data_IF_245046805334
#
_entry.id   IF_245046805334
#
_cell.length_a   1.000
_cell.length_b   1.000
_cell.length_c   1.000
_cell.angle_alpha   90.00
_cell.angle_beta   90.00
_cell.angle_gamma   90.00
#
_symmetry.space_group_name_H-M   'P 1'
#
loop_
_entity.id
_entity.type
_entity.pdbx_description
1 polymer ?
#
# COMPACT_ATOMS: atom_id res chain seq x y z
N UNK A 1 10.95 -24.72 -12.05
CA UNK A 1 10.52 -24.62 -10.82
C UNK A 1 9.15 -23.70 -10.99
N UNK A 2 7.99 -24.37 -11.06
CA UNK A 2 6.59 -24.18 -11.36
C UNK A 2 6.15 -23.88 -9.63
N UNK A 3 5.80 -22.58 -9.05
CA UNK A 3 5.20 -22.16 -8.04
C UNK A 3 3.76 -22.54 -8.33
N UNK A 4 3.33 -23.81 -7.52
CA UNK A 4 1.93 -23.90 -7.34
C UNK A 4 1.03 -22.92 -6.27
N UNK A 5 0.34 -22.37 -6.52
CA UNK A 5 -0.29 -21.41 -5.43
C UNK A 5 -0.81 -22.21 -4.52
N UNK A 6 -1.00 -22.26 -3.50
CA UNK A 6 -1.71 -23.02 -2.44
C UNK A 6 -3.00 -23.23 -2.76
N UNK A 7 -3.88 -24.60 -2.61
CA UNK A 7 -5.51 -24.72 -2.96
C UNK A 7 -6.48 -23.67 -2.41
N UNK A 8 -6.50 -22.90 -1.55
CA UNK A 8 -6.98 -21.87 -1.12
C UNK A 8 -7.28 -20.54 -1.89
N UNK A 9 -5.72 -20.56 -2.95
CA UNK A 9 -6.10 -19.35 -3.89
C UNK A 9 -6.80 -19.98 -5.61
N UNK A 10 -6.42 -20.92 -5.15
CA UNK A 10 -6.91 -21.53 -6.84
C UNK A 10 -8.62 -21.57 -6.47
N UNK A 11 -9.31 -21.80 -5.63
CA UNK A 11 -10.79 -21.60 -5.41
C UNK A 11 -11.35 -20.63 -5.35
N UNK A 12 -10.32 -19.24 -4.87
CA UNK A 12 -10.96 -17.85 -4.51
C UNK A 12 -10.49 -17.11 -5.97
N UNK A 13 -9.06 -17.49 -7.07
CA UNK A 13 -9.53 -17.38 -8.16
C UNK A 13 -10.77 -17.52 -9.27
N UNK A 14 -11.14 -18.52 -8.64
CA UNK A 14 -12.27 -19.25 -9.59
C UNK A 14 -13.85 -17.82 -9.63
N UNK A 15 -13.80 -16.99 -8.55
CA UNK A 15 -14.64 -15.76 -8.79
C UNK A 15 -14.13 -14.55 -9.39
N UNK A 16 -14.68 -14.44 -11.01
CA UNK A 16 -14.13 -13.48 -11.92
C UNK A 16 -14.07 -12.29 -11.60
N UNK A 17 -12.80 -11.07 -11.58
CA UNK A 17 -12.79 -9.96 -11.16
C UNK A 17 -13.36 -9.63 -12.14
N UNK A 18 -15.27 -9.65 -11.52
CA UNK A 18 -15.99 -8.53 -12.85
C UNK A 18 -15.19 -7.28 -12.58
N UNK A 19 -15.73 -6.11 -13.98
CA UNK A 19 -15.49 -4.76 -13.85
C UNK A 19 -15.43 -4.25 -12.55
N UNK A 20 -16.86 -4.03 -12.13
CA UNK A 20 -17.38 -3.28 -10.95
C UNK A 20 -16.58 -4.10 -9.58
N UNK A 21 -16.17 -4.95 -9.30
CA UNK A 21 -15.41 -5.21 -7.79
C UNK A 21 -13.67 -4.63 -8.70
N UNK A 22 -13.45 -4.65 -9.64
CA UNK A 22 -12.32 -3.95 -10.00
C UNK A 22 -11.97 -2.56 -10.16
N UNK A 23 -13.43 -1.81 -10.07
CA UNK A 23 -13.83 -0.41 -10.16
C UNK A 23 -14.28 0.42 -8.45
N UNK A 24 -15.14 -0.78 -8.06
CA UNK A 24 -14.98 -0.69 -6.62
C UNK A 24 -12.96 -0.69 -5.40
N UNK A 25 -12.47 -1.70 -6.45
CA UNK A 25 -10.95 -2.06 -5.75
C UNK A 25 -10.30 -0.92 -6.30
N UNK A 26 -10.42 -0.25 -7.36
CA UNK A 26 -9.29 0.96 -7.77
C UNK A 26 -9.83 2.25 -6.48
N UNK A 27 -11.21 2.63 -6.50
CA UNK A 27 -11.34 3.41 -5.60
C UNK A 27 -11.22 3.60 -4.15
N UNK A 28 -11.75 1.99 -3.68
CA UNK A 28 -11.28 1.84 -1.89
C UNK A 28 -9.41 2.17 -2.01
N UNK A 29 -8.88 1.53 -3.29
CA UNK A 29 -7.35 1.61 -3.00
C UNK A 29 -6.57 3.12 -3.11
N UNK A 30 -7.46 3.84 -4.05
CA UNK A 30 -7.15 5.30 -3.68
C UNK A 30 -7.42 6.49 -3.21
N UNK A 31 -8.88 6.10 -2.54
CA UNK A 31 -9.71 7.09 -1.94
C UNK A 31 -9.48 6.82 -0.58
N UNK A 32 -9.06 5.51 -0.01
CA UNK A 32 -9.38 5.13 1.24
C UNK A 32 -8.77 5.72 2.25
N UNK A 33 -9.56 6.61 3.51
CA UNK A 33 -9.24 7.24 4.69
C UNK A 33 -7.79 6.84 5.27
N UNK A 34 -7.88 5.41 5.21
CA UNK A 34 -6.46 4.80 5.83
C UNK A 34 -5.39 4.96 4.75
N UNK A 35 -5.58 4.57 3.11
CA UNK A 35 -4.44 5.26 2.43
C UNK A 35 -4.15 6.46 2.54
N UNK A 36 -4.81 7.42 2.53
CA UNK A 36 -4.60 8.72 2.40
C UNK A 36 -4.20 9.11 3.89
N UNK A 37 -4.27 8.28 4.65
CA UNK A 37 -3.72 8.61 6.24
C UNK A 37 -2.31 8.27 5.96
N UNK A 38 -2.11 7.26 5.63
CA UNK A 38 -0.93 6.51 5.30
C UNK A 38 0.48 6.96 4.58
N UNK A 39 -0.10 7.81 3.31
CA UNK A 39 0.45 8.63 2.09
C UNK A 39 0.74 9.66 3.11
N UNK A 40 -0.22 10.69 4.07
CA UNK A 40 -0.02 11.62 5.06
C UNK A 40 1.21 11.46 5.81
N UNK A 41 1.05 10.18 6.39
CA UNK A 41 2.37 9.99 7.20
C UNK A 41 3.87 9.65 6.73
N UNK A 42 3.83 9.12 5.64
CA UNK A 42 4.76 8.93 4.59
C UNK A 42 5.24 10.45 4.60
N UNK A 43 4.63 11.11 3.84
CA UNK A 43 5.23 12.23 2.92
C UNK A 43 5.18 13.09 4.33
N UNK A 44 4.96 13.15 5.74
CA UNK A 44 5.09 13.74 6.68
C UNK A 44 6.76 13.31 7.54
N UNK A 45 7.08 11.95 7.26
CA UNK A 45 8.06 11.60 7.84
C UNK A 45 9.42 11.18 6.74
N UNK A 46 8.94 11.81 5.63
CA UNK A 46 10.07 11.96 4.62
C UNK A 46 10.25 13.20 4.75
N UNK A 47 9.56 14.51 5.02
CA UNK A 47 9.65 15.59 5.11
C UNK A 47 10.37 15.76 6.53
N UNK A 48 10.26 15.29 7.88
CA UNK A 48 11.28 15.31 8.77
C UNK A 48 12.64 15.27 8.62
N UNK A 49 12.67 13.60 7.88
CA UNK A 49 13.81 12.77 7.45
C UNK A 49 14.66 13.51 6.11
N UNK A 50 14.22 14.55 5.27
CA UNK A 50 14.68 14.46 4.20
C UNK A 50 15.43 16.09 4.34
N UNK A 51 15.05 16.89 5.24
CA UNK A 51 15.51 18.14 5.34
C UNK A 51 16.39 19.10 6.51
N UNK A 52 16.98 17.57 7.17
CA UNK A 52 17.86 18.00 8.28
C UNK A 52 16.84 19.74 9.44
N UNK A 53 15.95 19.34 9.24
CA UNK A 53 14.77 20.87 10.07
C UNK A 53 14.68 21.53 9.14
N UNK A 54 15.52 21.95 7.84
CA UNK A 54 15.28 23.23 7.08
C UNK A 54 14.15 23.47 6.08
N UNK A 55 13.81 22.07 5.59
CA UNK A 55 12.45 22.52 4.48
C UNK A 55 11.08 22.19 5.26
N UNK A 56 10.53 23.71 6.23
CA UNK A 56 9.59 23.70 7.55
C UNK A 56 8.04 22.98 6.31
N UNK A 57 7.71 23.10 7.29
CA UNK A 57 5.80 22.30 7.00
C UNK A 57 5.40 23.19 5.85
N UNK A 58 5.27 24.25 5.38
CA UNK A 58 5.54 24.74 4.58
C UNK A 58 4.74 23.78 2.91
N UNK A 59 6.03 23.13 2.71
CA UNK A 59 6.08 22.52 1.30
C UNK A 59 5.44 21.11 1.59
N UNK A 60 4.71 20.46 2.81
CA UNK A 60 3.98 19.60 2.82
C UNK A 60 2.99 19.49 2.10
N UNK A 61 1.65 20.27 1.70
CA UNK A 61 0.72 20.05 1.14
C UNK A 61 1.14 19.59 -0.81
N UNK A 62 2.28 21.11 -1.03
CA UNK A 62 2.72 20.38 -2.47
C UNK A 62 3.26 18.95 -2.47
N UNK A 63 3.88 18.34 -1.43
CA UNK A 63 4.61 17.26 -1.44
C UNK A 63 3.40 15.70 -1.48
N UNK A 64 2.57 16.70 -0.61
CA UNK A 64 1.33 15.50 -0.81
C UNK A 64 0.71 15.00 -1.88
N UNK A 65 0.67 16.10 -2.65
CA UNK A 65 -0.04 16.75 -3.97
C UNK A 65 0.44 15.58 -4.89
N UNK A 66 1.56 16.10 -5.06
CA UNK A 66 2.45 15.26 -5.58
C UNK A 66 2.66 13.43 -5.84
N UNK A 67 2.62 13.40 -4.06
CA UNK A 67 2.69 11.99 -3.81
C UNK A 67 1.38 11.42 -4.35
N UNK A 68 0.16 11.96 -3.99
CA UNK A 68 -1.22 11.57 -4.25
C UNK A 68 -1.52 11.29 -5.66
N UNK A 69 -0.86 12.39 -7.06
CA UNK A 69 -1.32 12.44 -8.04
C UNK A 69 -0.57 10.93 -8.78
N UNK A 70 1.09 10.83 -8.41
CA UNK A 70 1.48 9.90 -8.44
C UNK A 70 0.95 8.40 -8.38
N UNK A 71 0.60 8.25 -7.25
CA UNK A 71 -0.54 7.62 -6.40
C UNK A 71 -1.72 7.13 -7.65
N UNK A 72 -2.66 8.18 -8.00
CA UNK A 72 -3.75 8.17 -8.58
C UNK A 72 -3.72 7.57 -10.15
N UNK A 73 -2.02 8.06 -10.79
CA UNK A 73 -1.97 7.67 -12.38
C UNK A 73 -1.54 6.22 -12.02
N UNK A 74 -0.71 5.66 -11.35
CA UNK A 74 -0.50 4.42 -10.92
C UNK A 74 -1.32 3.64 -10.70
N UNK A 75 -2.02 4.00 -9.95
CA UNK A 75 -3.61 2.75 -9.64
C UNK A 75 -4.93 2.81 -10.40
N UNK A 76 -4.48 3.88 -11.61
CA UNK A 76 -5.43 4.01 -13.16
C UNK A 76 -4.45 3.42 -13.85
N UNK A 77 -3.23 3.32 -13.93
CA UNK A 77 -3.01 2.22 -15.10
C UNK A 77 -3.37 1.06 -14.68
N UNK A 78 -3.10 0.44 -13.37
CA UNK A 78 -2.69 -0.82 -12.84
C UNK A 78 -4.82 -0.95 -13.09
N UNK A 79 -5.22 -0.59 -12.80
CA UNK A 79 -6.45 -0.58 -13.29
C UNK A 79 -6.70 -0.93 -14.76
N UNK A 80 -6.47 -0.54 -15.53
CA UNK A 80 -6.89 -0.55 -17.08
C UNK A 80 -5.97 -1.44 -17.58
N UNK A 81 -5.15 -1.58 -17.24
CA UNK A 81 -4.37 -2.76 -17.90
C UNK A 81 -4.16 -4.00 -17.42
N UNK A 82 -4.83 -3.60 -15.79
CA UNK A 82 -5.07 -5.43 -15.17
C UNK A 82 -6.37 -5.47 -15.99
N UNK A 83 -7.53 -5.19 -16.26
CA UNK A 83 -8.23 -4.97 -16.71
C UNK A 83 -8.46 -6.08 -18.48
N UNK A 84 -7.62 -5.33 -18.94
CA UNK A 84 -6.78 -5.73 -20.41
C UNK A 84 -6.31 -7.39 -19.98
N UNK A 85 -5.69 -7.03 -19.25
CA UNK A 85 -4.86 -8.40 -18.90
C UNK A 85 -5.54 -9.44 -18.46
N UNK A 86 -7.09 -9.14 -17.91
CA UNK A 86 -7.69 -10.29 -16.93
C UNK A 86 -6.42 -10.80 -15.45
N UNK A 87 -5.47 -9.55 -15.54
CA UNK A 87 -4.65 -9.70 -14.37
C UNK A 87 -5.54 -9.81 -12.58
N UNK A 88 -5.55 -10.45 -11.75
CA UNK A 88 -6.03 -10.20 -10.60
C UNK A 88 -5.56 -9.23 -9.96
N UNK A 89 -5.63 -7.88 -9.59
CA UNK A 89 -5.53 -6.77 -8.73
C UNK A 89 -5.47 -7.16 -7.62
N UNK A 90 -6.43 -7.82 -6.88
CA UNK A 90 -6.57 -8.31 -5.18
C UNK A 90 -5.66 -8.84 -5.14
N UNK A 91 -5.26 -7.79 -3.48
CA UNK A 91 -3.68 -8.53 -2.43
C UNK A 91 -4.89 -9.36 -1.64
N UNK A 92 -4.41 -10.40 -1.64
CA UNK A 92 -4.76 -11.79 -0.52
C UNK A 92 -3.69 -12.10 0.43
N UNK A 93 -4.01 -11.92 1.69
CA UNK A 93 -3.32 -12.21 2.89
C UNK A 93 -2.94 -13.82 2.34
N UNK A 94 -1.46 -14.25 2.87
CA UNK A 94 -1.49 -15.75 2.96
C UNK A 94 -2.09 -16.66 3.88
N UNK A 95 -2.92 -16.35 5.07
CA UNK A 95 -3.37 -17.30 6.05
C UNK A 95 -2.75 -18.01 6.74
N UNK A 96 -1.47 -17.50 6.74
CA UNK A 96 -0.06 -18.67 6.88
C UNK A 96 0.19 -18.32 8.21
N UNK A 97 0.81 -19.57 9.36
CA UNK A 97 1.27 -19.05 10.29
C UNK A 97 2.66 -18.66 10.63
N UNK A 98 3.22 -18.11 11.41
CA UNK A 98 4.78 -17.84 11.36
C UNK A 98 5.00 -16.55 10.71
N UNK A 99 5.60 -15.33 11.18
CA UNK A 99 6.92 -14.34 10.28
C UNK A 99 7.22 -14.37 9.56
N UNK A 100 8.25 -15.43 9.50
CA UNK A 100 8.88 -15.80 8.07
C UNK A 100 8.11 -15.73 7.13
N UNK A 101 7.50 -16.92 6.98
CA UNK A 101 6.25 -17.60 6.14
C UNK A 101 5.95 -16.50 5.26
N UNK A 102 4.95 -15.29 5.97
CA UNK A 102 4.28 -14.36 5.87
C UNK A 102 5.26 -13.42 4.90
N UNK A 103 6.03 -12.76 5.60
CA UNK A 103 7.10 -12.37 4.87
C UNK A 103 7.38 -12.95 3.60
N UNK A 104 7.86 -13.95 3.56
CA UNK A 104 8.48 -14.50 2.03
C UNK A 104 6.58 -14.71 1.05
N UNK A 105 5.75 -14.67 1.54
CA UNK A 105 4.27 -14.74 0.79
C UNK A 105 4.62 -13.52 0.79
N UNK A 106 4.81 -12.25 1.26
CA UNK A 106 4.58 -10.55 0.31
C UNK A 106 5.48 -10.25 0.15
N UNK A 107 7.04 -11.09 0.10
CA UNK A 107 7.67 -10.80 -1.09
C UNK A 107 7.61 -11.04 -2.29
N UNK A 108 7.11 -12.50 -2.12
CA UNK A 108 6.50 -13.11 -3.72
C UNK A 108 5.24 -12.44 -3.95
N UNK A 109 4.35 -12.38 -3.54
CA UNK A 109 3.22 -11.47 -4.06
C UNK A 109 3.43 -10.17 -4.54
N UNK A 110 4.12 -9.37 -4.03
CA UNK A 110 4.82 -8.11 -4.64
C UNK A 110 4.98 -7.88 -5.97
N UNK A 111 5.56 -8.79 -6.31
CA UNK A 111 6.53 -8.80 -7.50
C UNK A 111 5.70 -10.25 -8.38
N UNK A 112 4.73 -10.52 -8.04
CA UNK A 112 3.85 -11.83 -8.90
C UNK A 112 2.18 -11.29 -8.65
N UNK A 113 1.74 -11.58 -9.82
CA UNK A 113 0.72 -11.92 -9.33
C UNK A 113 -0.38 -12.72 -10.17
N UNK A 114 -1.41 -13.40 -9.57
CA UNK A 114 -2.66 -14.57 -10.10
C UNK A 114 -2.71 -14.16 -11.57
N UNK A 115 -2.58 -15.63 -12.45
CA UNK A 115 -3.07 -14.65 -14.22
C UNK A 115 -4.51 -15.21 -13.92
N UNK A 116 -5.39 -15.34 -14.81
CA UNK A 116 -6.65 -15.99 -15.38
C UNK A 116 -6.49 -17.17 -14.98
N UNK A 117 -5.07 -18.12 -15.59
CA UNK A 117 -5.49 -19.58 -15.18
C UNK A 117 -5.07 -19.64 -14.07
N UNK A 118 -5.13 -19.25 -12.60
CA UNK A 118 -4.82 -19.57 -11.32
C UNK A 118 -3.22 -19.43 -11.53
N UNK A 119 -2.43 -19.36 -12.51
CA UNK A 119 -0.71 -19.38 -11.80
C UNK A 119 -0.39 -18.51 -11.73
N UNK A 120 0.85 -18.29 -10.71
CA UNK A 120 1.77 -16.93 -10.61
C UNK A 120 2.47 -16.71 -11.66
N UNK A 121 2.39 -15.74 -12.66
CA UNK A 121 2.97 -15.24 -13.37
C UNK A 121 3.57 -13.75 -12.99
N UNK A 122 4.94 -12.96 -13.68
CA UNK A 122 5.26 -11.77 -13.23
C UNK A 122 3.56 -10.68 -13.25
N UNK A 123 3.80 -9.73 -12.49
CA UNK A 123 2.61 -8.53 -12.15
C UNK A 123 2.63 -7.79 -13.36
N UNK A 124 2.45 -7.99 -14.60
CA UNK A 124 2.92 -7.09 -15.90
C UNK A 124 2.06 -5.21 -15.98
N UNK A 125 1.27 -5.52 -15.27
CA UNK A 125 -0.27 -4.41 -14.98
C UNK A 125 0.75 -3.71 -13.99
N UNK A 126 1.34 -4.41 -13.05
CA UNK A 126 2.22 -3.05 -11.91
C UNK A 126 3.51 -2.50 -12.73
N UNK A 127 3.95 -3.80 -13.32
CA UNK A 127 5.72 -3.04 -14.26
C UNK A 127 5.04 -2.07 -14.95
N UNK A 128 4.17 -2.47 -16.10
CA UNK A 128 3.57 -1.01 -17.15
C UNK A 128 2.87 0.19 -16.46
N UNK A 129 2.50 -0.38 -15.57
CA UNK A 129 1.95 0.85 -14.32
C UNK A 129 3.29 1.89 -14.23
N UNK A 130 3.72 1.37 -13.37
CA UNK A 130 5.25 1.84 -13.22
C UNK A 130 6.04 2.58 -14.48
N UNK A 131 6.49 1.75 -15.08
CA UNK A 131 6.94 2.70 -16.40
C UNK A 131 6.17 3.53 -16.96
N UNK A 132 5.11 3.75 -17.17
CA UNK A 132 3.54 4.40 -17.58
C UNK A 132 3.72 5.49 -16.55
N UNK A 133 4.23 5.30 -15.00
CA UNK A 133 4.13 6.48 -13.89
C UNK A 133 4.96 7.35 -14.71
N UNK A 134 6.51 7.07 -14.94
CA UNK A 134 7.79 7.26 -15.10
C UNK A 134 7.67 8.61 -16.19
N UNK A 135 6.72 7.51 -17.60
CA UNK A 135 6.62 8.47 -18.64
C UNK A 135 5.52 9.92 -18.45
N UNK A 136 4.44 9.24 -17.88
CA UNK A 136 3.54 10.39 -17.83
C UNK A 136 4.01 11.56 -16.82
N UNK A 137 4.96 11.39 -15.34
CA UNK A 137 5.45 12.14 -14.72
C UNK A 137 6.50 13.07 -15.18
N UNK A 138 7.74 12.00 -16.06
CA UNK A 138 8.44 12.79 -17.54
C UNK A 138 8.06 13.73 -18.30
N UNK A 139 6.57 13.59 -18.90
CA UNK A 139 6.35 14.42 -19.89
C UNK A 139 5.84 15.60 -19.51
N UNK A 140 5.24 15.88 -17.83
CA UNK A 140 4.74 16.79 -17.13
C UNK A 140 6.19 17.47 -16.85
N UNK A 141 6.79 17.08 -16.14
CA UNK A 141 8.14 17.62 -15.62
C UNK A 141 9.18 18.35 -16.76
N UNK A 142 9.07 17.68 -18.12
CA UNK A 142 9.83 18.29 -18.98
C UNK A 142 10.97 17.54 -18.33
N UNK A 143 11.49 16.32 -17.77
CA UNK A 143 12.54 15.70 -17.44
C UNK A 143 12.59 14.56 -18.70
N UNK A 144 14.03 14.07 -19.13
CA UNK A 144 14.69 13.23 -19.76
C UNK A 144 14.15 11.86 -19.34
N UNK A 145 13.46 11.20 -19.93
CA UNK A 145 13.02 9.95 -20.13
C UNK A 145 14.58 8.35 -20.36
N UNK A 146 14.85 8.70 -19.29
CA UNK A 146 16.30 7.76 -19.13
C UNK A 146 16.15 6.49 -18.44
N UNK A 147 16.84 5.26 -18.47
CA UNK A 147 16.85 4.02 -18.14
C UNK A 147 16.91 4.23 -16.45
N UNK A 148 17.88 5.06 -15.99
CA UNK A 148 17.43 5.39 -14.72
C UNK A 148 16.41 5.64 -14.23
N UNK A 149 15.71 6.33 -14.34
CA UNK A 149 14.44 7.07 -14.40
C UNK A 149 13.72 5.86 -13.79
N UNK A 150 13.26 5.12 -15.52
CA UNK A 150 13.02 3.72 -15.50
C UNK A 150 13.20 2.91 -14.11
N UNK A 151 14.33 2.50 -14.10
CA UNK A 151 14.51 1.57 -12.67
C UNK A 151 13.91 1.94 -11.68
N UNK A 152 14.28 3.50 -11.49
CA UNK A 152 13.87 4.32 -9.89
C UNK A 152 12.02 4.06 -10.10
N UNK A 153 11.47 3.68 -11.07
CA UNK A 153 10.28 4.08 -10.89
C UNK A 153 9.85 2.67 -10.33
N UNK A 154 10.57 1.54 -11.25
CA UNK A 154 10.49 0.18 -11.19
C UNK A 154 10.45 0.27 -9.08
N UNK A 155 11.50 0.41 -9.05
CA UNK A 155 12.10 0.26 -7.78
C UNK A 155 10.71 1.18 -6.71
N UNK A 156 10.61 1.63 -6.82
CA UNK A 156 9.88 2.59 -6.39
C UNK A 156 8.22 1.95 -6.24
N UNK A 157 8.00 1.22 -7.53
CA UNK A 157 7.01 0.57 -7.93
C UNK A 157 6.84 -1.44 -6.98
N UNK A 158 8.31 -1.31 -6.81
CA UNK A 158 8.28 -2.71 -5.83
C UNK A 158 8.42 -2.10 -4.39
N UNK A 159 8.87 -1.73 -4.15
CA UNK A 159 8.39 -0.82 -2.81
C UNK A 159 7.32 -0.44 -2.32
N UNK A 160 6.64 0.01 -3.00
CA UNK A 160 5.13 0.55 -3.16
C UNK A 160 4.31 -0.94 -2.66
N UNK A 161 4.19 -1.59 -3.87
CA UNK A 161 3.52 -3.12 -3.59
C UNK A 161 4.19 -4.16 -2.88
N UNK A 162 5.15 -3.98 -1.99
CA UNK A 162 5.80 -4.73 -0.92
C UNK A 162 5.25 -3.87 0.29
N UNK A 163 4.69 -2.59 0.46
CA UNK A 163 4.24 -1.53 1.52
C UNK A 163 2.64 -1.97 1.37
N UNK A 164 2.23 -1.60 0.46
CA UNK A 164 0.56 -2.38 0.51
C UNK A 164 0.29 -4.11 0.74
N UNK A 165 1.32 -4.89 0.18
CA UNK A 165 1.11 -6.14 0.83
C UNK A 165 1.70 -6.38 2.14
N UNK A 166 2.30 -5.76 2.79
CA UNK A 166 2.92 -5.99 4.18
C UNK A 166 1.52 -5.41 4.92
N UNK A 167 0.88 -3.94 4.32
CA UNK A 167 -0.39 -3.04 5.17
C UNK A 167 -1.64 -4.72 5.25
N UNK A 168 -1.51 -5.19 4.28
CA UNK A 168 -2.53 -6.25 3.72
C UNK A 168 -2.40 -7.27 4.55
N UNK A 169 -1.36 -8.21 4.70
CA UNK A 169 -0.82 -8.80 5.65
C UNK A 169 -0.82 -8.89 7.18
N UNK A 170 -0.15 -7.96 7.45
CA UNK A 170 -0.14 -7.18 9.12
C UNK A 170 -0.98 -6.54 9.84
N UNK A 171 -1.74 -5.74 8.71
CA UNK A 171 -2.75 -4.41 8.74
C UNK A 171 -3.52 -5.05 10.24
N UNK A 172 -3.83 -6.27 10.17
CA UNK A 172 -4.87 -6.75 11.28
C UNK A 172 -4.14 -6.85 12.64
N UNK A 173 -2.77 -7.04 12.59
CA UNK A 173 -1.92 -7.37 13.77
C UNK A 173 -1.52 -5.99 14.53
N UNK A 174 -1.00 -4.95 13.47
CA UNK A 174 -1.22 -3.42 13.83
C UNK A 174 -2.31 -2.78 14.56
N UNK A 175 -3.77 -2.99 14.01
CA UNK A 175 -4.67 -2.62 14.69
C UNK A 175 -5.20 -3.47 15.78
N UNK A 176 -4.40 -4.63 16.41
CA UNK A 176 -4.54 -5.21 17.22
C UNK A 176 -3.72 -4.70 18.34
N UNK A 177 -2.63 -4.15 17.91
CA UNK A 177 -1.28 -3.54 19.10
C UNK A 177 -1.90 -2.52 19.43
N UNK A 178 -2.20 -1.63 18.15
CA UNK A 178 -2.75 -0.35 18.81
C UNK A 178 -4.22 -0.03 19.28
N UNK A 179 -5.33 -0.99 19.68
CA UNK A 179 -6.42 -1.22 20.04
C UNK A 179 -5.68 -1.60 21.35
N UNK A 180 -4.74 -2.50 21.72
CA UNK A 180 -3.96 -2.65 22.89
C UNK A 180 -3.61 -1.54 23.97
N UNK A 181 -2.80 -0.82 23.04
CA UNK A 181 -2.12 0.28 23.39
C UNK A 181 -3.22 1.24 24.18
N UNK A 182 -3.71 1.83 23.07
CA UNK A 182 -4.99 2.84 23.44
C UNK A 182 -6.00 2.54 24.82
N UNK A 183 -6.49 0.90 24.58
CA UNK A 183 -6.87 0.31 25.87
C UNK A 183 -6.20 1.06 27.24
N UNK A 184 -4.88 0.42 27.61
CA UNK A 184 -3.80 0.80 28.18
C UNK A 184 -3.57 1.86 28.70
N UNK A 185 -3.81 2.42 27.78
CA UNK A 185 -4.12 4.28 28.07
C UNK A 185 -5.11 4.91 28.90
N UNK A 186 -6.40 4.27 28.53
CA UNK A 186 -7.48 4.86 29.13
C UNK A 186 -7.39 4.60 30.37
N UNK A 187 -6.91 3.17 30.66
CA UNK A 187 -6.77 2.72 32.01
C UNK A 187 -5.79 3.16 33.03
N UNK A 188 -4.72 3.55 32.47
CA UNK A 188 -3.66 4.48 33.14
C UNK A 188 -4.43 6.12 33.62
N UNK A 189 -4.79 6.52 32.82
CA UNK A 189 -5.43 7.92 32.25
C UNK A 189 -6.88 8.25 33.53
N UNK A 190 -7.39 6.90 33.39
CA UNK A 190 -9.08 6.74 34.42
C UNK A 190 -8.52 6.76 35.52
N UNK A 191 -7.22 6.03 35.72
CA UNK A 191 -6.83 5.66 37.39
C UNK A 191 -6.84 7.50 38.34
N UNK A 192 -6.36 8.36 37.12
CA UNK A 192 -6.11 9.78 37.87
C UNK A 192 -7.28 10.59 38.44
N UNK A 193 -8.31 10.35 37.85
CA UNK A 193 -9.83 11.26 37.95
C UNK A 193 -10.31 11.13 39.60
N UNK A 194 -9.91 10.45 40.57
CA UNK A 194 -10.66 9.73 41.59
C UNK A 194 -10.14 10.21 42.78
N UNK A 195 -9.11 10.95 42.96
CA UNK A 195 -8.36 11.09 44.48
C UNK A 195 -8.21 12.94 44.82
N UNK A 196 -9.12 13.60 43.95
CA UNK A 196 -9.54 15.29 44.92
C UNK A 196 -10.54 15.25 45.20
N UNK A 197 -10.92 15.88 46.40
CA UNK A 197 -11.83 16.44 46.98
C UNK A 197 -12.52 15.67 47.55
N UNK A 198 -12.42 14.95 49.14
CA UNK A 198 -13.30 15.41 49.75
C UNK A 198 -12.60 15.88 51.57
N UNK A 199 -12.31 17.15 51.39
CA UNK A 199 -12.02 17.40 52.59
C UNK A 199 -12.55 18.69 52.37
N UNK A 200 -13.34 19.13 53.32
CA UNK A 200 -14.33 20.56 53.89
C UNK A 200 -14.30 20.51 55.37
N UNK A 201 -14.65 21.55 56.04
CA UNK A 201 -13.28 21.48 57.12
C UNK A 201 -15.11 21.15 58.39
#
# INVERSE_FOLDING_TARGET
MVIVAPLSYAQQSRSEFGWEERWQHYVHRTYSPQRMGLLAADVGLDSILSSGGKSGMGFYPDRYGSALSRRITRTSIEFALGGLLKEDARRRPSHQKGLRNRLTWVMTHALLAVGPDGRLTPAYARYAAAVGGVGVGSVWQQTPFTARCVLNGLAGSAMFSLQDQMLTEFGPDFQRIGFGIARSWRRTIGFRRHNTVDNRP
#
